data_IF_491773632775
#
_entry.id   IF_491773632775
#
_cell.length_a   1.000
_cell.length_b   1.000
_cell.length_c   1.000
_cell.angle_alpha   90.00
_cell.angle_beta   90.00
_cell.angle_gamma   90.00
#
_symmetry.space_group_name_H-M   'P 1'
#
loop_
_entity.id
_entity.type
_entity.pdbx_description
1 polymer ?
#
# COMPACT_ATOMS: atom_id res chain seq x y z
N UNK A 1 20.12 -31.82 63.10
CA UNK A 1 20.35 -30.88 62.92
C UNK A 1 19.07 -29.88 62.69
N UNK A 2 18.84 -29.63 64.23
CA UNK A 2 18.44 -28.45 65.02
C UNK A 2 18.15 -27.01 63.63
N UNK A 3 16.93 -26.53 63.87
CA UNK A 3 15.88 -26.13 64.76
C UNK A 3 15.62 -24.68 64.80
N UNK A 4 14.95 -23.70 64.15
CA UNK A 4 14.58 -22.82 65.23
C UNK A 4 13.00 -21.83 64.17
N UNK A 5 12.02 -22.40 64.83
CA UNK A 5 11.08 -21.91 65.59
C UNK A 5 9.93 -20.18 64.68
N UNK A 6 8.88 -20.64 64.98
CA UNK A 6 8.11 -19.39 64.54
C UNK A 6 8.29 -18.29 65.49
N UNK A 7 8.10 -16.73 64.91
CA UNK A 7 7.71 -16.06 65.55
C UNK A 7 6.34 -14.95 64.77
N UNK A 8 5.12 -15.05 65.02
CA UNK A 8 4.41 -13.94 65.09
C UNK A 8 4.50 -13.04 65.82
N UNK A 9 4.28 -11.42 64.76
CA UNK A 9 3.96 -10.62 65.53
C UNK A 9 2.60 -9.61 64.71
N UNK A 10 1.44 -9.85 65.34
CA UNK A 10 0.54 -8.76 65.09
C UNK A 10 0.65 -8.14 66.13
N UNK A 11 0.36 -6.14 65.73
CA UNK A 11 0.56 -5.07 66.24
C UNK A 11 0.14 -4.36 65.36
N UNK A 12 -1.24 -3.62 64.69
CA UNK A 12 -1.97 -2.31 65.50
C UNK A 12 -1.80 -1.37 64.75
N UNK A 13 -2.72 -0.50 64.47
CA UNK A 13 -2.92 1.35 64.54
C UNK A 13 -1.58 2.08 63.93
N UNK A 14 -2.53 2.83 63.37
CA UNK A 14 -1.83 4.34 62.71
C UNK A 14 -3.02 4.93 61.42
N UNK A 15 -3.90 5.43 62.23
CA UNK A 15 -4.91 6.21 61.09
C UNK A 15 -3.98 7.42 60.98
N UNK A 16 -4.18 8.12 60.56
CA UNK A 16 -3.70 9.61 60.25
C UNK A 16 -4.09 10.13 59.01
N UNK A 17 -5.74 10.52 59.75
CA UNK A 17 -6.32 11.74 58.88
C UNK A 17 -5.72 13.16 58.39
N UNK A 18 -5.27 13.41 57.45
CA UNK A 18 -4.64 15.10 56.78
C UNK A 18 -5.17 15.35 55.87
N UNK A 19 -6.84 16.14 56.58
CA UNK A 19 -7.59 17.02 55.69
C UNK A 19 -6.50 17.53 55.13
N UNK A 20 -6.07 18.48 53.49
CA UNK A 20 -5.79 19.39 53.28
C UNK A 20 -7.30 20.24 52.65
N UNK A 21 -7.00 21.27 52.98
CA UNK A 21 -8.90 22.03 52.49
C UNK A 21 -8.55 22.25 51.01
N UNK A 22 -9.84 22.07 50.67
CA UNK A 22 -10.67 22.67 49.40
C UNK A 22 -10.52 24.38 49.29
N UNK A 23 -9.52 24.73 48.12
CA UNK A 23 -9.83 25.99 47.34
C UNK A 23 -10.69 25.66 45.82
N UNK A 24 -11.29 25.71 45.79
CA UNK A 24 -12.21 25.80 44.68
C UNK A 24 -12.64 27.09 44.51
N UNK A 25 -11.54 27.77 43.96
CA UNK A 25 -11.82 28.90 42.97
C UNK A 25 -12.37 28.16 41.98
N UNK A 26 -13.73 28.64 41.49
CA UNK A 26 -14.45 28.34 40.59
C UNK A 26 -14.44 29.75 39.85
N UNK A 27 -13.69 29.70 38.94
CA UNK A 27 -13.41 30.90 37.94
C UNK A 27 -14.89 30.92 37.42
N UNK A 28 -15.83 31.64 37.40
CA UNK A 28 -17.27 31.60 36.55
C UNK A 28 -16.85 32.32 35.22
N UNK A 29 -17.17 31.23 34.07
CA UNK A 29 -16.91 32.10 32.89
C UNK A 29 -17.80 33.13 33.03
N UNK A 30 -17.13 34.23 31.94
CA UNK A 30 -18.42 35.50 32.00
C UNK A 30 -19.43 34.73 30.90
N UNK A 31 -20.38 35.29 31.13
CA UNK A 31 -21.12 35.40 30.11
C UNK A 31 -20.91 35.64 28.78
N UNK A 32 -21.48 34.99 27.53
CA UNK A 32 -21.54 36.00 26.23
C UNK A 32 -22.03 37.09 26.62
N UNK A 33 -21.23 38.50 25.34
CA UNK A 33 -21.86 39.37 25.12
C UNK A 33 -23.44 39.26 24.70
N UNK A 34 -24.28 40.00 25.05
CA UNK A 34 -25.24 40.27 24.31
C UNK A 34 -25.39 40.41 22.61
N UNK A 35 -26.11 39.71 22.02
CA UNK A 35 -26.32 39.96 20.34
C UNK A 35 -26.69 41.89 20.32
N UNK A 36 -25.62 42.16 19.90
CA UNK A 36 -25.98 43.77 19.36
C UNK A 36 -27.17 43.64 18.69
N UNK A 37 -27.71 45.17 18.49
CA UNK A 37 -29.16 45.22 18.22
C UNK A 37 -28.75 44.99 16.21
N UNK A 38 -29.16 44.42 15.49
CA UNK A 38 -28.94 43.91 13.81
C UNK A 38 -29.26 45.44 12.73
N UNK A 39 -28.73 46.39 12.48
CA UNK A 39 -29.19 47.63 11.82
C UNK A 39 -30.18 47.49 10.66
N UNK A 40 -31.00 47.69 11.48
CA UNK A 40 -32.06 47.54 9.68
C UNK A 40 -31.93 48.47 8.27
N UNK A 41 -31.98 47.45 7.31
CA UNK A 41 -31.46 47.46 6.47
C UNK A 41 -32.60 48.70 5.06
N UNK A 42 -31.67 49.62 4.83
CA UNK A 42 -32.50 50.88 4.21
C UNK A 42 -32.65 50.08 2.78
N UNK A 43 -33.93 49.59 2.44
CA UNK A 43 -33.94 49.66 0.53
C UNK A 43 -33.00 50.59 0.08
N UNK A 44 -32.11 49.82 -0.64
CA UNK A 44 -31.06 50.13 -1.84
C UNK A 44 -32.13 50.39 -3.11
N UNK A 45 -32.28 51.12 -3.34
CA UNK A 45 -32.79 50.73 -5.40
C UNK A 45 -31.98 50.10 -6.09
N UNK A 46 -33.05 49.64 -6.93
CA UNK A 46 -32.64 48.56 -7.76
C UNK A 46 -32.09 49.05 -8.92
N UNK A 47 -30.69 48.86 -9.42
CA UNK A 47 -30.62 49.12 -11.14
C UNK A 47 -30.90 48.11 -12.27
N UNK A 48 -31.04 49.22 -13.08
CA UNK A 48 -32.01 48.30 -14.13
C UNK A 48 -31.20 46.85 -14.72
N UNK A 49 -31.51 45.82 -15.31
CA UNK A 49 -30.85 45.33 -15.86
C UNK A 49 -30.04 45.53 -17.24
N UNK A 50 -28.70 45.31 -16.99
CA UNK A 50 -27.78 45.36 -18.82
C UNK A 50 -28.07 44.41 -19.31
N UNK A 51 -28.03 44.26 -20.99
CA UNK A 51 -28.36 43.15 -21.39
C UNK A 51 -27.17 42.21 -21.42
N UNK A 52 -27.54 40.93 -21.52
CA UNK A 52 -26.48 39.71 -21.92
C UNK A 52 -25.49 39.96 -23.19
N UNK A 53 -24.36 39.95 -23.51
CA UNK A 53 -23.31 39.73 -24.86
C UNK A 53 -23.79 38.37 -25.28
N UNK A 54 -23.61 38.64 -26.52
CA UNK A 54 -24.27 37.69 -27.74
C UNK A 54 -23.48 36.43 -26.71
N UNK A 55 -24.15 35.07 -27.15
CA UNK A 55 -23.74 33.73 -27.00
C UNK A 55 -22.95 33.61 -28.04
N UNK A 56 -22.04 32.67 -28.10
CA UNK A 56 -21.18 32.20 -29.25
C UNK A 56 -21.47 31.08 -29.76
N UNK A 57 -21.52 30.98 -31.26
CA UNK A 57 -22.04 29.84 -31.44
C UNK A 57 -21.44 28.66 -31.35
N UNK A 58 -22.00 27.58 -31.29
CA UNK A 58 -21.81 26.31 -30.60
C UNK A 58 -20.77 26.01 -31.99
N UNK A 59 -19.20 25.93 -31.17
CA UNK A 59 -18.12 25.04 -31.66
C UNK A 59 -18.65 23.90 -32.63
N UNK A 60 -19.02 22.96 -33.86
CA UNK A 60 -19.40 21.75 -33.87
C UNK A 60 -18.16 20.87 -33.65
N UNK A 61 -18.20 20.12 -32.62
CA UNK A 61 -17.14 19.12 -31.97
C UNK A 61 -17.00 18.48 -33.13
N UNK A 62 -15.68 18.66 -33.77
CA UNK A 62 -15.09 17.39 -34.30
C UNK A 62 -15.24 15.91 -33.36
N UNK A 63 -15.89 14.62 -33.87
CA UNK A 63 -15.52 13.31 -32.94
C UNK A 63 -13.81 13.03 -33.35
N UNK A 64 -13.87 13.13 -31.68
CA UNK A 64 -12.15 12.39 -31.36
C UNK A 64 -12.52 11.39 -31.33
N UNK A 65 -12.24 10.64 -32.66
CA UNK A 65 -11.78 9.23 -32.53
C UNK A 65 -10.93 8.83 -31.53
N UNK A 66 -11.79 7.67 -30.28
CA UNK A 66 -11.07 7.41 -29.66
C UNK A 66 -9.83 6.37 -29.60
N UNK A 67 -8.18 6.56 -29.28
CA UNK A 67 -7.07 5.89 -29.47
C UNK A 67 -7.38 4.36 -29.57
N UNK A 68 -6.68 3.57 -30.58
CA UNK A 68 -7.40 2.30 -30.22
C UNK A 68 -6.91 1.65 -29.33
N UNK A 69 -7.47 0.93 -28.54
CA UNK A 69 -7.29 -0.18 -27.56
C UNK A 69 -6.82 -0.90 -27.98
N UNK A 70 -5.60 -0.92 -28.13
CA UNK A 70 -4.77 -1.82 -28.27
C UNK A 70 -4.32 -3.16 -27.30
N UNK A 71 -5.49 -4.39 -27.60
CA UNK A 71 -5.64 -5.70 -26.82
C UNK A 71 -3.85 -6.03 -26.70
N UNK A 72 -3.05 -5.80 -25.49
CA UNK A 72 -1.85 -6.09 -25.53
C UNK A 72 -1.36 -7.60 -26.23
N UNK A 73 -0.49 -7.29 -26.94
CA UNK A 73 -0.06 -8.69 -27.98
C UNK A 73 0.98 -10.09 -26.79
N UNK A 74 0.31 -10.92 -27.49
CA UNK A 74 0.27 -12.31 -26.63
C UNK A 74 1.85 -12.73 -25.58
N UNK A 75 1.84 -12.77 -24.61
CA UNK A 75 2.78 -13.62 -24.06
C UNK A 75 3.81 -14.60 -25.23
N UNK A 76 4.72 -14.26 -25.37
CA UNK A 76 5.92 -14.64 -26.52
C UNK A 76 6.38 -15.66 -25.43
N UNK A 77 6.51 -16.66 -25.79
CA UNK A 77 7.24 -17.79 -25.38
C UNK A 77 9.07 -17.49 -25.47
N UNK A 78 9.62 -16.52 -24.56
CA UNK A 78 10.83 -16.32 -24.50
C UNK A 78 11.77 -17.28 -23.63
N UNK A 79 12.66 -17.60 -23.72
CA UNK A 79 13.41 -18.19 -22.50
C UNK A 79 13.42 -17.34 -21.32
N UNK A 80 12.79 -17.83 -20.03
CA UNK A 80 12.87 -17.31 -19.10
C UNK A 80 13.99 -16.63 -18.52
N UNK A 81 14.73 -15.01 -18.24
CA UNK A 81 15.61 -14.26 -17.76
C UNK A 81 16.16 -14.66 -16.22
N UNK A 82 17.54 -15.38 -16.28
CA UNK A 82 17.69 -15.75 -14.71
C UNK A 82 18.39 -14.61 -14.06
N UNK A 83 18.66 -13.80 -14.72
CA UNK A 83 19.36 -12.18 -14.31
C UNK A 83 18.78 -11.26 -13.40
N UNK A 84 19.08 -10.19 -12.61
CA UNK A 84 18.25 -9.32 -11.97
C UNK A 84 16.84 -8.87 -12.04
N UNK A 85 15.88 -8.87 -11.29
CA UNK A 85 14.52 -8.09 -11.20
C UNK A 85 15.41 -6.70 -11.00
N UNK A 86 14.93 -5.97 -11.84
CA UNK A 86 15.39 -3.95 -11.61
C UNK A 86 14.73 -3.17 -10.96
N UNK A 87 13.54 -3.27 -11.63
CA UNK A 87 12.52 -2.01 -11.28
C UNK A 87 10.93 -2.76 -11.46
N UNK A 88 9.51 -1.79 -10.66
CA UNK A 88 8.41 -1.83 -10.92
C UNK A 88 7.64 -0.63 -11.23
N UNK A 89 6.76 -0.82 -12.09
CA UNK A 89 5.83 0.26 -12.52
C UNK A 89 4.42 -0.15 -11.99
N UNK A 90 3.91 1.04 -11.49
CA UNK A 90 2.49 0.76 -11.32
C UNK A 90 1.67 2.21 -11.97
N UNK A 91 1.34 2.00 -13.19
CA UNK A 91 0.94 3.16 -14.05
C UNK A 91 -0.14 4.00 -13.73
N UNK A 92 -1.22 3.18 -13.56
CA UNK A 92 -2.09 3.89 -12.49
C UNK A 92 -2.38 4.69 -11.36
N UNK A 93 -0.93 4.32 -10.47
CA UNK A 93 -0.31 4.84 -8.97
C UNK A 93 0.41 5.77 -9.25
N UNK A 94 0.85 6.22 -10.96
CA UNK A 94 2.54 7.36 -10.86
C UNK A 94 3.29 6.89 -10.76
N UNK A 95 3.75 5.39 -9.75
CA UNK A 95 4.50 4.81 -9.27
C UNK A 95 5.83 4.02 -10.18
N UNK A 96 6.96 4.30 -9.79
CA UNK A 96 8.37 3.17 -10.34
C UNK A 96 9.28 3.41 -9.14
N UNK A 97 9.64 2.01 -9.14
CA UNK A 97 10.43 2.00 -7.96
C UNK A 97 11.62 1.08 -8.59
N UNK A 98 13.31 0.61 -7.61
CA UNK A 98 14.02 -0.35 -7.60
C UNK A 98 13.34 -1.31 -6.91
N UNK A 99 13.71 -2.44 -7.40
CA UNK A 99 13.45 -3.77 -7.16
C UNK A 99 14.77 -4.14 -6.25
N UNK A 100 14.77 -4.87 -4.83
CA UNK A 100 16.30 -5.24 -4.56
C UNK A 100 15.69 -7.02 -4.44
N UNK A 101 16.77 -7.85 -4.41
CA UNK A 101 16.38 -8.85 -3.44
C UNK A 101 16.32 -9.21 -2.09
N UNK A 102 14.93 -9.54 -1.59
CA UNK A 102 14.96 -9.84 -0.12
C UNK A 102 14.72 -11.15 0.26
N UNK A 103 14.40 -11.82 1.73
CA UNK A 103 14.75 -13.14 1.68
C UNK A 103 13.79 -13.50 3.21
N UNK A 104 13.40 -14.55 3.94
CA UNK A 104 13.28 -14.73 5.21
C UNK A 104 14.38 -14.38 5.79
N UNK A 105 14.32 -13.75 6.96
CA UNK A 105 15.50 -14.28 7.99
C UNK A 105 15.34 -14.94 8.68
N UNK A 106 16.19 -16.03 8.60
CA UNK A 106 15.87 -17.43 9.32
C UNK A 106 16.09 -17.43 10.96
N UNK A 107 17.10 -16.68 11.44
CA UNK A 107 17.04 -16.92 12.69
C UNK A 107 15.71 -16.25 13.86
N UNK A 108 15.15 -15.54 12.72
CA UNK A 108 13.68 -14.91 13.53
C UNK A 108 12.35 -15.66 13.21
N UNK A 109 12.50 -16.36 12.06
CA UNK A 109 11.38 -17.06 10.81
C UNK A 109 10.63 -15.56 10.36
N UNK A 110 11.18 -14.76 10.07
CA UNK A 110 9.92 -13.56 9.87
C UNK A 110 10.63 -12.85 7.85
N UNK A 111 9.59 -12.63 7.28
CA UNK A 111 9.97 -12.00 6.04
C UNK A 111 10.55 -10.90 6.17
N UNK A 112 11.41 -10.85 5.37
CA UNK A 112 12.64 -9.31 5.43
C UNK A 112 11.81 -8.57 4.88
N UNK A 113 12.03 -6.85 5.50
CA UNK A 113 11.46 -6.11 5.07
C UNK A 113 12.55 -5.13 4.25
N UNK A 114 12.00 -4.58 2.86
CA UNK A 114 13.11 -3.90 1.84
C UNK A 114 13.41 -2.47 2.69
N UNK A 115 14.64 -1.90 1.81
CA UNK A 115 14.72 -0.40 2.46
C UNK A 115 13.31 0.74 2.18
N UNK A 116 12.86 1.61 2.41
CA UNK A 116 11.71 2.30 2.60
C UNK A 116 11.59 2.97 1.32
N UNK A 117 12.66 3.40 -0.02
CA UNK A 117 12.14 3.30 -1.35
C UNK A 117 11.95 2.59 -2.62
N UNK A 118 12.58 0.98 -1.78
CA UNK A 118 12.57 0.11 -2.43
C UNK A 118 11.15 -0.87 -2.56
N UNK A 119 11.18 -2.03 -4.14
CA UNK A 119 10.48 -2.90 -3.61
C UNK A 119 10.73 -3.85 -3.80
N UNK A 120 10.80 -4.88 -2.53
CA UNK A 120 11.41 -6.05 -2.26
C UNK A 120 10.86 -7.09 -3.36
N UNK A 121 11.61 -8.18 -3.39
CA UNK A 121 11.16 -9.18 -4.07
C UNK A 121 12.06 -10.47 -3.80
N UNK A 122 10.78 -11.40 -3.13
CA UNK A 122 11.49 -12.41 -2.17
C UNK A 122 11.96 -13.48 -3.22
N UNK A 123 13.34 -13.65 -2.96
CA UNK A 123 14.17 -14.32 -4.13
C UNK A 123 14.68 -15.68 -2.92
N UNK A 124 13.42 -16.79 -3.39
CA UNK A 124 12.78 -17.83 -2.36
C UNK A 124 12.75 -19.17 -3.45
N UNK A 125 14.19 -19.65 -3.47
CA UNK A 125 14.20 -20.99 -4.29
C UNK A 125 13.75 -21.97 -4.04
N UNK A 126 13.48 -22.43 -2.67
CA UNK A 126 13.26 -23.53 -1.69
C UNK A 126 11.45 -23.81 -1.32
N UNK A 127 10.73 -22.11 -2.20
CA UNK A 127 9.48 -21.84 -1.47
C UNK A 127 8.32 -22.37 -2.78
N UNK A 128 8.04 -23.89 -2.56
CA UNK A 128 6.76 -24.32 -3.62
C UNK A 128 6.23 -23.28 -3.47
N UNK A 129 5.70 -23.00 -5.07
CA UNK A 129 4.45 -22.36 -6.15
C UNK A 129 4.68 -20.76 -5.77
N UNK A 130 6.23 -20.31 -5.26
CA UNK A 130 6.85 -19.20 -5.75
C UNK A 130 8.07 -18.97 -6.56
N UNK A 131 8.23 -18.35 -7.33
CA UNK A 131 9.44 -17.97 -8.16
C UNK A 131 9.72 -16.60 -8.98
N UNK A 132 10.51 -16.62 -9.36
CA UNK A 132 10.90 -15.27 -10.47
C UNK A 132 10.52 -15.19 -11.30
N UNK A 133 10.23 -13.72 -11.69
CA UNK A 133 9.25 -13.44 -12.82
C UNK A 133 9.98 -14.20 -14.12
N UNK A 134 9.05 -14.25 -14.88
CA UNK A 134 8.74 -15.17 -16.41
C UNK A 134 9.05 -16.43 -16.24
N UNK A 135 8.98 -17.45 -15.15
CA UNK A 135 9.46 -18.99 -14.58
C UNK A 135 7.76 -19.30 -14.84
N UNK A 136 6.94 -19.02 -14.89
CA UNK A 136 5.53 -19.77 -14.57
C UNK A 136 4.61 -19.40 -13.43
N UNK A 137 5.59 -19.09 -12.16
CA UNK A 137 5.46 -19.21 -10.73
C UNK A 137 4.68 -18.14 -10.39
N UNK A 138 4.46 -17.84 -8.98
CA UNK A 138 3.90 -16.92 -8.17
C UNK A 138 5.23 -16.04 -8.37
N UNK A 139 5.46 -14.53 -8.59
CA UNK A 139 6.48 -13.95 -7.89
C UNK A 139 5.64 -12.61 -6.70
N UNK A 140 6.40 -13.29 -5.60
CA UNK A 140 6.06 -12.66 -4.05
C UNK A 140 6.40 -10.82 -3.97
N UNK A 141 6.27 -9.42 -3.83
CA UNK A 141 6.84 -8.59 -3.73
C UNK A 141 6.18 -7.96 -2.30
N UNK A 142 6.82 -7.36 -1.77
CA UNK A 142 6.64 -6.07 -0.80
C UNK A 142 7.35 -5.21 -0.77
N UNK A 143 6.50 -3.66 -0.05
CA UNK A 143 7.12 -2.76 0.07
C UNK A 143 6.18 -1.55 0.97
N UNK A 144 6.65 -0.65 1.62
CA UNK A 144 5.99 -0.04 2.48
C UNK A 144 5.29 0.77 2.09
N UNK A 145 3.73 0.68 3.03
CA UNK A 145 2.60 1.50 2.49
C UNK A 145 3.40 3.16 2.79
N UNK A 146 3.66 3.65 4.23
CA UNK A 146 4.61 4.49 4.53
C UNK A 146 5.56 4.29 5.77
N UNK A 147 6.52 5.25 5.98
CA UNK A 147 7.65 5.30 6.46
C UNK A 147 7.71 6.44 7.46
N UNK A 148 7.87 6.39 9.00
CA UNK A 148 8.42 7.01 9.96
C UNK A 148 9.47 7.95 9.57
N UNK A 149 9.34 9.49 9.59
CA UNK A 149 7.92 10.08 10.16
C UNK A 149 6.78 10.52 9.21
N UNK A 150 6.96 10.49 7.68
CA UNK A 150 5.77 10.92 6.80
C UNK A 150 6.58 10.73 5.98
N UNK A 151 7.07 9.64 5.73
CA UNK A 151 7.36 9.31 3.95
C UNK A 151 6.41 8.01 3.34
N UNK A 152 6.33 8.11 2.00
CA UNK A 152 5.76 7.54 1.90
C UNK A 152 6.16 6.32 0.79
N UNK A 153 6.17 4.80 1.42
CA UNK A 153 6.82 4.35 0.18
C UNK A 153 6.09 3.76 -1.18
N UNK A 154 6.67 2.79 -1.96
CA UNK A 154 6.57 2.63 -3.57
C UNK A 154 4.79 2.21 -3.14
N UNK A 155 4.12 0.85 -1.88
CA UNK A 155 3.21 0.85 -1.91
C UNK A 155 1.82 1.52 -1.49
N UNK A 156 2.74 2.70 -0.58
CA UNK A 156 1.30 3.43 0.03
C UNK A 156 0.14 3.50 -0.07
N UNK A 157 -0.67 3.86 -1.76
CA UNK A 157 -1.65 3.53 -2.50
C UNK A 157 -2.33 2.11 -3.32
N UNK A 158 -1.73 1.07 -2.53
CA UNK A 158 -1.56 -0.19 -3.46
C UNK A 158 -3.26 -0.99 -3.32
N UNK A 159 -4.15 -0.43 -2.63
CA UNK A 159 -5.60 -0.68 -2.73
C UNK A 159 -6.44 0.05 -3.97
N UNK A 160 -5.80 1.35 -4.31
CA UNK A 160 -6.10 1.77 -5.29
C UNK A 160 -6.39 1.45 -6.65
N UNK A 161 -5.17 0.25 -6.73
CA UNK A 161 -5.30 -0.45 -8.11
C UNK A 161 -6.66 -0.79 -8.03
N UNK A 162 -7.36 -1.00 -9.39
CA UNK A 162 -8.15 -2.06 -10.00
C UNK A 162 -8.21 -3.09 -10.87
N UNK A 163 -9.13 -4.02 -11.03
CA UNK A 163 -9.11 -4.86 -11.95
C UNK A 163 -8.89 -4.89 -13.25
N UNK A 164 -7.92 -5.14 -14.05
CA UNK A 164 -7.28 -3.99 -15.12
C UNK A 164 -6.36 -3.39 -15.08
N UNK A 165 -5.95 -2.45 -14.50
CA UNK A 165 -4.69 -2.09 -13.75
C UNK A 165 -3.49 -2.46 -14.52
N UNK A 166 -2.03 -2.13 -15.18
CA UNK A 166 -1.23 -2.72 -15.35
C UNK A 166 0.05 -2.41 -14.10
N UNK A 167 0.75 -3.86 -13.58
CA UNK A 167 1.65 -3.66 -13.26
C UNK A 167 2.70 -4.45 -13.90
N UNK A 168 4.21 -3.63 -14.06
CA UNK A 168 5.26 -3.87 -15.10
C UNK A 168 5.97 -4.38 -14.62
N UNK A 169 7.17 -5.48 -14.26
CA UNK A 169 8.36 -5.53 -13.66
C UNK A 169 8.99 -5.45 -15.33
N UNK A 170 10.58 -5.09 -14.65
CA UNK A 170 11.82 -4.65 -15.69
C UNK A 170 12.63 -5.72 -15.17
N UNK A 171 13.47 -6.58 -15.76
CA UNK A 171 14.32 -7.03 -15.85
C UNK A 171 15.80 -6.36 -16.53
N UNK A 172 16.88 -7.28 -15.72
CA UNK A 172 18.39 -6.30 -15.89
C UNK A 172 18.67 -6.51 -17.64
N UNK A 173 18.14 -7.78 -18.26
CA UNK A 173 18.49 -7.53 -19.52
C UNK A 173 17.72 -6.51 -20.69
N UNK A 174 16.64 -5.69 -19.88
CA UNK A 174 15.71 -4.70 -20.07
C UNK A 174 14.38 -5.33 -21.16
N UNK A 175 14.42 -6.75 -20.58
CA UNK A 175 12.51 -7.16 -21.04
C UNK A 175 11.73 -6.90 -19.92
N UNK A 176 10.44 -6.52 -20.23
CA UNK A 176 8.88 -6.69 -19.35
C UNK A 176 8.16 -7.26 -19.30
N UNK A 177 7.94 -7.79 -18.31
CA UNK A 177 6.67 -8.90 -18.19
C UNK A 177 5.46 -7.69 -17.26
N UNK A 178 4.40 -7.65 -18.25
CA UNK A 178 3.42 -7.06 -17.88
C UNK A 178 2.04 -7.89 -17.58
N UNK A 179 1.59 -7.40 -15.92
CA UNK A 179 1.05 -7.99 -15.19
C UNK A 179 -0.69 -7.32 -15.14
N UNK A 180 -1.71 -8.21 -15.72
CA UNK A 180 -2.97 -7.09 -15.31
C UNK A 180 -3.20 -7.67 -13.70
N UNK A 181 -3.86 -6.37 -12.91
CA UNK A 181 -4.68 -7.03 -11.24
C UNK A 181 -6.03 -7.75 -11.90
N UNK A 182 -6.44 -8.82 -11.30
CA UNK A 182 -7.38 -8.97 -11.15
C UNK A 182 -8.20 -9.35 -9.86
N UNK A 183 -7.46 -8.82 -8.89
CA UNK A 183 -7.90 -9.35 -7.51
C UNK A 183 -7.19 -8.69 -6.53
N UNK A 184 -8.17 -7.51 -5.72
CA UNK A 184 -7.52 -7.33 -4.63
C UNK A 184 -8.34 -7.18 -2.96
N UNK A 185 -7.63 -7.44 -1.67
CA UNK A 185 -7.91 -8.18 -0.49
C UNK A 185 -7.32 -7.38 0.58
N UNK A 186 -8.07 -6.68 1.77
CA UNK A 186 -7.38 -6.69 2.89
C UNK A 186 -7.31 -7.87 3.77
N UNK A 187 -6.56 -8.04 4.82
CA UNK A 187 -6.60 -8.96 5.67
C UNK A 187 -6.58 -8.66 6.88
N UNK A 188 -6.82 -9.17 7.50
CA UNK A 188 -6.37 -8.87 9.65
C UNK A 188 -5.04 -10.04 9.74
N UNK A 189 -4.85 -9.37 10.60
CA UNK A 189 -3.55 -9.90 11.19
C UNK A 189 -3.67 -11.45 11.56
N UNK A 190 -2.84 -12.28 10.68
CA UNK A 190 -3.37 -14.31 11.02
C UNK A 190 -4.04 -14.59 10.07
N UNK A 191 -4.49 -13.53 9.31
CA UNK A 191 -5.71 -14.31 7.74
C UNK A 191 -4.92 -14.07 6.31
N UNK A 192 -3.81 -13.43 6.43
CA UNK A 192 -2.84 -13.08 4.77
C UNK A 192 -3.01 -14.80 4.24
N UNK A 193 -3.50 -14.67 3.27
CA UNK A 193 -3.38 -16.05 2.29
C UNK A 193 -2.28 -16.73 2.19
N UNK A 194 -0.87 -16.52 2.88
CA UNK A 194 0.38 -17.32 2.25
C UNK A 194 0.30 -18.59 1.83
N UNK A 195 -0.61 -19.51 2.86
CA UNK A 195 -0.94 -20.92 2.57
C UNK A 195 -1.21 -21.32 1.04
N UNK A 196 -1.94 -20.54 0.70
CA UNK A 196 -3.24 -20.79 -0.64
C UNK A 196 -1.91 -20.07 -1.97
N UNK A 197 -1.38 -18.95 -1.72
CA UNK A 197 -0.23 -18.67 -2.69
C UNK A 197 1.02 -19.39 -3.02
N UNK A 198 1.44 -20.18 -1.69
CA UNK A 198 2.41 -20.91 -1.74
C UNK A 198 1.76 -22.06 -2.55
N UNK A 199 0.91 -22.65 -1.98
CA UNK A 199 0.03 -23.79 -2.49
C UNK A 199 -1.41 -23.54 -3.39
N UNK A 200 -1.29 -23.02 -4.58
CA UNK A 200 -2.44 -22.24 -5.35
C UNK A 200 -3.50 -23.77 -5.99
N UNK A 201 -2.73 -24.74 -5.91
CA UNK A 201 -3.75 -25.71 -6.45
C UNK A 201 -4.47 -26.25 -4.84
N UNK A 202 -3.91 -26.46 -3.97
CA UNK A 202 -4.62 -27.09 -2.59
C UNK A 202 -5.17 -25.75 -2.43
N UNK A 203 -5.07 -24.88 -2.63
CA UNK A 203 -6.64 -23.30 -1.93
C UNK A 203 -7.68 -23.79 -2.03
N UNK A 204 -8.29 -23.54 -1.17
CA UNK A 204 -10.08 -23.60 -0.93
C UNK A 204 -11.02 -22.72 -1.65
N UNK A 205 -10.44 -21.15 -1.77
CA UNK A 205 -10.75 -20.13 -2.33
C UNK A 205 -10.50 -20.71 -3.91
N UNK A 206 -11.21 -20.31 -4.29
CA UNK A 206 -11.05 -20.59 -6.17
C UNK A 206 -9.93 -19.37 -6.86
N UNK A 207 -10.45 -17.77 -5.45
CA UNK A 207 -9.38 -16.98 -6.39
C UNK A 207 -7.75 -17.16 -5.98
N UNK A 208 -6.99 -18.22 -5.77
CA UNK A 208 -5.90 -18.41 -5.32
C UNK A 208 -5.59 -19.81 -5.97
N UNK A 209 -6.91 -20.22 -6.52
CA UNK A 209 -6.50 -21.56 -7.72
C UNK A 209 -5.82 -20.70 -9.33
N UNK A 210 -4.28 -21.19 -8.87
CA UNK A 210 -3.86 -20.11 -9.58
C UNK A 210 -3.47 -21.67 -11.39
N UNK A 211 -5.00 -21.45 -12.17
CA UNK A 211 -4.75 -21.77 -13.84
C UNK A 211 -2.98 -22.73 -13.91
N UNK A 212 -3.26 -23.78 -14.60
CA UNK A 212 -1.99 -24.24 -14.86
C UNK A 212 -1.44 -23.39 -16.30
N UNK A 213 -0.36 -23.18 -16.40
CA UNK A 213 0.47 -22.45 -17.50
C UNK A 213 0.13 -21.03 -17.31
N UNK A 214 -0.89 -20.08 -15.95
CA UNK A 214 -0.88 -18.59 -15.75
C UNK A 214 0.40 -18.66 -14.71
N UNK A 215 1.03 -16.98 -14.99
CA UNK A 215 2.38 -16.65 -14.18
C UNK A 215 1.61 -15.36 -13.17
N UNK A 216 1.41 -15.54 -12.07
CA UNK A 216 0.42 -14.63 -11.19
C UNK A 216 2.19 -13.12 -10.41
N UNK A 217 1.82 -12.33 -10.24
CA UNK A 217 2.48 -11.52 -9.26
C UNK A 217 1.64 -11.68 -7.63
N UNK A 218 2.13 -11.63 -6.75
CA UNK A 218 1.54 -11.10 -5.62
C UNK A 218 1.80 -9.89 -4.83
N UNK A 219 2.08 -8.47 -4.90
CA UNK A 219 1.91 -8.01 -4.23
C UNK A 219 1.51 -7.57 -3.06
N UNK A 220 2.44 -7.16 -2.18
CA UNK A 220 1.66 -7.01 -0.16
C UNK A 220 2.26 -5.90 0.30
N UNK A 221 1.46 -5.52 1.04
CA UNK A 221 1.91 -4.09 2.16
C UNK A 221 1.35 -4.23 3.42
N UNK A 222 1.41 -3.46 4.12
CA UNK A 222 0.95 -2.77 5.57
C UNK A 222 -0.29 -1.96 4.86
N UNK A 223 -1.14 -2.51 6.14
CA UNK A 223 -2.96 -1.61 5.63
C UNK A 223 -3.64 -1.42 6.37
N UNK A 224 -4.69 -0.77 6.63
CA UNK A 224 -5.62 -0.70 7.68
C UNK A 224 -5.61 -0.06 8.83
N UNK A 225 -6.01 -0.01 10.02
CA UNK A 225 -6.06 0.32 11.22
C UNK A 225 -4.45 0.68 11.45
N UNK A 226 -4.02 2.14 12.08
CA UNK A 226 -2.31 2.06 12.60
C UNK A 226 -2.47 2.00 14.04
N UNK A 227 -1.68 1.54 15.15
CA UNK A 227 -1.62 1.57 16.28
C UNK A 227 -0.38 2.10 16.38
N UNK A 228 -0.61 3.34 17.29
CA UNK A 228 1.09 4.09 17.22
C UNK A 228 1.63 3.91 19.31
N UNK A 229 2.73 3.52 19.14
CA UNK A 229 3.86 2.68 20.52
C UNK A 229 3.62 4.04 21.39
N UNK A 230 3.21 5.41 20.74
CA UNK A 230 3.40 6.55 21.19
C UNK A 230 2.29 7.76 20.38
N UNK A 231 1.70 8.75 21.16
CA UNK A 231 1.11 9.70 20.14
C UNK A 231 1.76 10.39 19.26
N UNK A 232 1.82 10.19 17.81
CA UNK A 232 2.31 10.57 17.30
C UNK A 232 3.61 10.42 16.65
N UNK A 233 4.21 8.84 17.39
CA UNK A 233 5.36 8.07 17.32
C UNK A 233 4.83 6.70 16.02
N UNK A 234 6.51 5.91 15.70
CA UNK A 234 6.21 5.08 15.19
C UNK A 234 4.83 4.22 15.65
N UNK A 235 4.47 2.78 14.85
CA UNK A 235 3.50 2.33 15.16
C UNK A 235 3.54 1.01 13.94
N UNK A 236 2.22 0.33 14.18
CA UNK A 236 2.23 -0.81 13.34
C UNK A 236 0.59 -1.08 12.81
N UNK A 237 0.89 -1.14 11.79
CA UNK A 237 0.03 -1.52 10.66
C UNK A 237 -1.12 -3.02 11.35
N UNK A 238 -2.22 -2.95 11.49
CA UNK A 238 -3.00 -4.16 12.07
C UNK A 238 -3.76 -5.11 10.60
N UNK A 239 -2.79 -4.92 9.03
CA UNK A 239 -3.55 -5.36 8.43
C UNK A 239 -2.32 -5.92 7.31
N UNK A 240 -3.16 -6.55 6.24
CA UNK A 240 -2.27 -6.69 5.18
C UNK A 240 -2.90 -6.56 4.02
N UNK A 241 -2.97 -5.78 2.89
CA UNK A 241 -3.17 -5.18 1.76
C UNK A 241 -2.54 -6.15 0.47
N UNK A 242 -3.48 -6.88 -0.26
CA UNK A 242 -2.95 -7.97 -1.19
C UNK A 242 -3.57 -7.59 -2.46
N UNK A 243 -2.72 -7.46 -3.52
CA UNK A 243 -3.17 -7.72 -4.78
C UNK A 243 -2.64 -8.63 -5.44
N UNK A 244 -3.33 -9.49 -6.30
CA UNK A 244 -2.89 -10.05 -6.98
C UNK A 244 -3.08 -9.89 -8.92
N UNK A 245 -1.83 -9.91 -9.90
CA UNK A 245 -1.90 -9.81 -10.81
C UNK A 245 -1.43 -10.69 -11.78
N UNK A 246 -2.12 -11.09 -12.87
CA UNK A 246 -1.37 -12.15 -14.41
C UNK A 246 -0.89 -11.90 -15.40
N UNK A 247 -0.01 -12.31 -15.43
CA UNK A 247 1.09 -12.13 -16.92
C UNK A 247 0.09 -12.03 -18.12
N UNK A 248 0.08 -10.90 -18.67
CA UNK A 248 -1.15 -10.81 -20.01
C UNK A 248 -0.09 -10.04 -21.15
N UNK A 249 1.13 -9.78 -21.23
CA UNK A 249 2.22 -9.17 -22.35
C UNK A 249 3.59 -9.62 -21.82
N UNK A 250 4.78 -10.20 -22.47
CA UNK A 250 5.78 -10.01 -22.25
C UNK A 250 6.39 -9.41 -23.85
N UNK A 251 7.55 -8.04 -22.98
CA UNK A 251 7.87 -7.14 -24.00
C UNK A 251 9.68 -7.53 -24.03
N UNK A 252 9.72 -7.75 -24.96
CA UNK A 252 11.80 -8.22 -25.70
C UNK A 252 12.54 -7.32 -24.92
N UNK A 253 13.73 -7.20 -24.82
CA UNK A 253 14.31 -6.47 -24.99
C UNK A 253 14.45 -5.64 -26.16
N UNK A 254 14.64 -4.35 -25.74
CA UNK A 254 14.88 -3.30 -27.14
C UNK A 254 16.20 -3.53 -27.42
N UNK A 255 16.20 -4.38 -28.47
CA UNK A 255 17.05 -4.75 -29.64
C UNK A 255 17.96 -3.27 -30.28
N UNK A 256 17.03 -2.51 -30.28
CA UNK A 256 17.25 -1.02 -30.39
C UNK A 256 18.51 -0.34 -29.75
N UNK A 257 18.05 -0.18 -28.38
CA UNK A 257 18.93 0.65 -27.52
C UNK A 257 20.59 -0.48 -26.79
N UNK A 258 20.49 -1.19 -27.66
CA UNK A 258 21.82 -2.22 -27.26
C UNK A 258 22.52 -1.20 -28.55
N UNK A 259 21.97 -0.88 -29.88
CA UNK A 259 22.58 -0.39 -30.80
C UNK A 259 23.20 0.46 -30.72
N UNK A 260 22.53 1.58 -29.55
CA UNK A 260 22.61 3.35 -29.89
C UNK A 260 23.57 3.85 -28.82
N UNK A 261 24.12 2.64 -27.74
CA UNK A 261 25.30 3.33 -27.07
C UNK A 261 26.78 3.03 -27.47
N UNK A 262 26.50 2.78 -28.58
CA UNK A 262 28.57 2.65 -29.06
C UNK A 262 28.91 3.70 -29.89
N UNK A 263 27.45 4.85 -30.04
CA UNK A 263 27.87 5.83 -30.95
C UNK A 263 27.79 7.14 -30.39
N UNK A 264 28.49 7.66 -29.15
CA UNK A 264 28.38 9.05 -28.68
C UNK A 264 29.96 9.62 -27.84
#
# INVERSE_FOLDING_TARGET
MRGWQLTRRFLILGAALLLVGTACVSARPDPPPAPEPTPEATPRATPAPTPPPPTPAPATATPTVPPPTTEPEPVVDLEPYEGKVVSMRLPSLEVEAPIEPIGIIEELNELDVPEWHNIGWYEIEDMHGFGKPGYGETSLFSAHKDYWPNKRGPFYALTELKNGDKVIVVMGDGREYVYEVFFQERYGEGEFPMGALRRPHEAEDPVFQRPDGEEWIALYTCGGDFVASRPGGPGEYLHRDLVLARLVQTIPPDAARAAGAGQQ
#
